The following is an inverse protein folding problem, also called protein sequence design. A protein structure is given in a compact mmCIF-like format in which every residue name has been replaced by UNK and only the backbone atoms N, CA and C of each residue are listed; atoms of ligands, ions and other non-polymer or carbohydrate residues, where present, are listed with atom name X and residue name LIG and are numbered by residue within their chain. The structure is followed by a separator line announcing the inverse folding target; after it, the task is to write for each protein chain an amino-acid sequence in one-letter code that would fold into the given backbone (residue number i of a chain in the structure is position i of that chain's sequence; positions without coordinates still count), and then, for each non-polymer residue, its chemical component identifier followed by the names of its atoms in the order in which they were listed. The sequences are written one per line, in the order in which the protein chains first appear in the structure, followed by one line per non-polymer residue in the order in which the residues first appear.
data_IF_674583937956
#
_entry.id   IF_674583937956
#
_cell.length_a   1.000
_cell.length_b   1.000
_cell.length_c   1.000
_cell.angle_alpha   90.00
_cell.angle_beta   90.00
_cell.angle_gamma   90.00
#
_symmetry.space_group_name_H-M   'P 1'
#
loop_
_entity.id
_entity.type
_entity.pdbx_description
1 polymer ?
#
# COMPACT_ATOMS: atom_id res chain seq x y z
N UNK A 1 -23.89 18.42 -1.75
CA UNK A 1 -22.76 17.93 -1.01
C UNK A 1 -22.16 16.97 -1.14
N UNK A 2 -20.89 16.76 -1.58
CA UNK A 2 -19.89 15.99 -1.25
C UNK A 2 -18.91 15.38 0.26
N UNK A 3 -19.58 15.06 1.05
CA UNK A 3 -18.76 14.83 1.93
C UNK A 3 -17.65 14.34 1.80
N UNK A 4 -16.49 15.49 2.47
CA UNK A 4 -15.07 14.99 2.17
C UNK A 4 -14.61 14.29 3.18
N UNK A 5 -15.56 13.51 4.03
CA UNK A 5 -15.38 12.46 4.66
C UNK A 5 -14.40 11.41 4.89
N UNK A 6 -12.58 12.19 5.34
CA UNK A 6 -11.92 11.33 5.87
C UNK A 6 -11.53 10.59 4.96
N UNK A 7 -10.60 10.66 4.34
CA UNK A 7 -9.33 9.60 3.78
C UNK A 7 -8.58 8.95 5.26
N UNK A 8 -9.59 7.94 5.38
CA UNK A 8 -8.76 7.37 6.59
C UNK A 8 -7.26 6.47 5.36
N UNK A 9 -6.52 6.85 6.38
CA UNK A 9 -5.56 6.10 5.62
C UNK A 9 -5.79 4.74 5.77
N UNK A 10 -6.31 4.02 4.69
CA UNK A 10 -6.55 2.27 5.34
C UNK A 10 -4.94 2.30 4.42
N UNK A 11 -4.42 1.09 5.53
CA UNK A 11 -3.04 0.39 5.28
C UNK A 11 -2.71 -0.05 3.93
N UNK A 12 -3.34 0.52 2.54
CA UNK A 12 -3.00 -0.16 1.67
C UNK A 12 -4.44 -1.74 1.02
N UNK A 13 -5.19 -1.46 2.29
CA UNK A 13 -6.15 -2.74 2.10
C UNK A 13 -7.21 -2.66 1.72
N UNK A 14 -7.79 -1.33 1.18
CA UNK A 14 -9.02 -1.13 0.55
C UNK A 14 -8.29 -0.93 -0.78
N UNK A 15 -9.12 -1.06 -2.14
CA UNK A 15 -9.17 0.33 -3.12
C UNK A 15 -10.25 1.55 -2.59
N UNK A 16 -8.89 2.87 -3.16
CA UNK A 16 -9.88 4.07 -2.81
C UNK A 16 -10.83 4.44 -4.12
N UNK A 17 -10.83 3.59 -5.08
CA UNK A 17 -11.75 3.84 -6.24
C UNK A 17 -13.03 3.12 -6.25
N UNK A 18 -13.23 1.48 -6.02
CA UNK A 18 -13.97 0.76 -6.16
C UNK A 18 -14.28 0.03 -4.40
N UNK A 19 -13.27 0.31 -3.63
CA UNK A 19 -13.90 -0.14 -1.94
C UNK A 19 -13.49 -1.92 -2.19
N UNK A 20 -13.08 -2.23 -2.59
CA UNK A 20 -12.50 -3.85 -2.85
C UNK A 20 -11.42 -3.99 -1.73
N UNK A 21 -11.55 -5.24 -0.99
CA UNK A 21 -10.65 -5.26 -0.40
C UNK A 21 -9.17 -6.28 -1.12
N UNK A 22 -8.11 -5.74 -0.80
CA UNK A 22 -6.98 -5.79 -1.02
C UNK A 22 -6.05 -6.81 -0.15
N UNK A 23 -6.37 -6.83 0.75
CA UNK A 23 -5.88 -7.85 1.57
C UNK A 23 -5.91 -9.96 0.72
N UNK A 24 -4.82 -9.88 0.19
CA UNK A 24 -4.51 -11.32 -0.28
C UNK A 24 -4.44 -12.26 1.77
N UNK A 25 -3.55 -13.52 0.76
CA UNK A 25 -3.40 -14.74 1.25
C UNK A 25 -2.74 -14.34 3.09
N UNK A 26 -2.80 -14.92 3.63
CA UNK A 26 -2.16 -14.87 5.23
C UNK A 26 -0.42 -15.32 5.18
N UNK A 27 0.31 -14.15 5.43
CA UNK A 27 1.93 -14.76 5.29
C UNK A 27 1.98 -15.90 6.52
N UNK A 28 2.47 -17.16 5.81
CA UNK A 28 2.78 -17.82 6.88
C UNK A 28 3.30 -17.94 7.96
N UNK A 29 3.48 -18.47 9.16
CA UNK A 29 3.53 -18.26 10.55
C UNK A 29 5.01 -18.01 10.90
N UNK A 30 5.74 -18.75 10.23
CA UNK A 30 7.35 -19.53 10.21
C UNK A 30 7.82 -17.96 9.85
N UNK A 31 7.23 -17.06 9.00
CA UNK A 31 7.92 -15.69 8.01
C UNK A 31 7.42 -14.54 9.02
N UNK A 32 6.48 -14.44 10.01
CA UNK A 32 5.99 -13.70 10.39
C UNK A 32 7.41 -12.48 11.18
N UNK A 33 8.56 -13.51 11.89
CA UNK A 33 9.75 -12.46 12.34
C UNK A 33 10.18 -11.62 11.18
N UNK A 34 9.75 -11.38 10.24
CA UNK A 34 10.51 -10.83 9.13
C UNK A 34 9.66 -9.86 8.89
N UNK A 35 8.38 -9.66 9.22
CA UNK A 35 7.50 -8.32 8.62
C UNK A 35 6.76 -8.33 9.98
N UNK A 36 6.54 -7.02 9.50
CA UNK A 36 5.29 -6.25 10.36
C UNK A 36 4.15 -6.76 10.44
N UNK A 37 2.68 -7.45 11.69
CA UNK A 37 1.39 -7.44 11.92
C UNK A 37 0.98 -6.31 10.98
N UNK A 38 0.22 -5.85 9.93
CA UNK A 38 -0.81 -7.51 10.27
C UNK A 38 -0.24 -8.74 8.86
N UNK A 39 -0.55 -9.79 9.36
CA UNK A 39 0.44 -10.49 8.35
C UNK A 39 -0.23 -11.14 7.17
N UNK A 40 -0.32 -10.22 6.43
CA UNK A 40 -0.84 -10.72 5.22
C UNK A 40 -0.06 -10.07 3.97
N UNK A 41 -0.28 -10.70 2.44
CA UNK A 41 0.00 -10.30 1.26
C UNK A 41 -0.80 -9.27 1.15
N UNK A 42 -0.14 -8.08 0.42
CA UNK A 42 -1.28 -7.36 -0.80
C UNK A 42 -1.39 -7.55 -1.94
N UNK A 43 -2.67 -7.50 -2.52
CA UNK A 43 -2.95 -7.67 -3.58
C UNK A 43 -2.65 -6.51 -4.87
N UNK A 44 -2.25 -5.60 -4.36
CA UNK A 44 -2.22 -4.35 -4.92
C UNK A 44 -0.86 -4.41 -6.03
N UNK A 45 -1.30 -3.97 -7.09
CA UNK A 45 0.57 -4.34 -8.19
C UNK A 45 1.46 -3.18 -7.67
N UNK A 46 2.78 -3.16 -7.50
CA UNK A 46 3.54 -2.05 -7.20
C UNK A 46 4.69 -1.69 -8.23
N UNK A 47 4.40 -0.77 -8.58
CA UNK A 47 5.61 -0.34 -9.69
C UNK A 47 6.36 0.08 -9.01
N UNK A 48 8.40 -0.04 -8.97
CA UNK A 48 8.77 -0.08 -8.68
C UNK A 48 9.72 0.78 -9.38
N UNK A 49 10.43 1.93 -9.05
CA UNK A 49 11.82 2.23 -9.64
C UNK A 49 12.93 1.60 -9.08
N UNK A 50 13.66 0.69 -9.84
CA UNK A 50 15.26 0.07 -9.29
C UNK A 50 16.47 0.91 -8.74
N UNK A 51 16.38 1.84 -9.87
CA UNK A 51 17.55 3.12 -9.67
C UNK A 51 17.12 3.95 -8.30
N UNK A 52 16.15 4.16 -8.11
CA UNK A 52 15.78 5.20 -6.82
C UNK A 52 15.08 4.02 -5.72
N UNK A 53 15.20 3.15 -5.66
CA UNK A 53 14.64 2.08 -4.68
C UNK A 53 13.21 2.74 -3.82
N UNK A 54 12.41 2.66 -5.10
CA UNK A 54 10.79 3.55 -4.49
C UNK A 54 9.83 3.06 -5.34
N UNK A 55 8.70 2.96 -4.31
CA UNK A 55 7.75 2.72 -5.19
C UNK A 55 6.94 4.09 -5.64
N UNK A 56 7.03 3.87 -7.25
CA UNK A 56 6.68 4.88 -7.79
C UNK A 56 5.19 5.06 -8.23
N UNK A 57 4.25 3.78 -7.88
CA UNK A 57 2.47 3.93 -8.29
C UNK A 57 2.40 2.46 -7.49
N UNK A 58 1.43 2.49 -7.06
CA UNK A 58 0.17 0.74 -7.16
C UNK A 58 -1.09 1.41 -7.49
N UNK A 59 -1.03 -0.01 -8.21
CA UNK A 59 -2.30 -0.18 -8.46
C UNK A 59 -3.64 -1.13 -8.61
N UNK A 60 -4.78 -0.95 -8.62
CA UNK A 60 -5.85 -1.52 -8.04
C UNK A 60 -5.84 -3.18 -9.63
N UNK A 61 -5.71 -4.20 -9.05
CA UNK A 61 -5.85 -5.74 -10.20
C UNK A 61 -7.71 -5.58 -10.42
N UNK A 62 -8.28 -5.16 -9.89
CA UNK A 62 -9.62 -5.09 -10.25
C UNK A 62 -10.27 -3.84 -11.23
N UNK A 63 -10.05 -2.47 -10.55
CA UNK A 63 -10.29 -1.66 -11.57
C UNK A 63 -9.28 -0.66 -11.69
N UNK A 64 -8.03 -1.22 -12.17
CA UNK A 64 -6.96 -0.66 -12.39
C UNK A 64 -6.72 1.05 -12.25
N UNK A 65 -7.30 1.28 -11.32
CA UNK A 65 -6.99 2.73 -10.80
C UNK A 65 -5.48 2.78 -10.18
N UNK A 66 -4.74 3.91 -10.20
CA UNK A 66 -3.73 4.54 -9.93
C UNK A 66 -3.46 4.71 -8.77
N UNK A 67 -2.64 5.00 -7.38
CA UNK A 67 -2.84 6.02 -6.89
C UNK A 67 -0.49 6.38 -6.97
N UNK A 68 -0.38 6.92 -6.24
CA UNK A 68 1.26 7.38 -5.88
C UNK A 68 1.16 7.27 -4.03
N UNK A 69 1.87 6.08 -3.69
CA UNK A 69 2.24 5.99 -1.95
C UNK A 69 2.55 7.66 -1.82
N UNK A 70 2.04 7.31 0.02
CA UNK A 70 3.30 9.10 0.36
C UNK A 70 4.20 9.16 0.29
N UNK A 71 4.45 10.02 -0.04
CA UNK A 71 6.12 9.96 -0.56
C UNK A 71 6.46 10.22 1.22
N UNK A 72 7.23 9.49 1.99
CA UNK A 72 7.65 9.82 2.77
C UNK A 72 8.68 11.08 3.04
N UNK A 73 8.66 12.30 3.10
CA UNK A 73 8.57 13.45 3.51
C UNK A 73 10.26 13.24 4.00
N UNK A 74 11.37 13.74 3.53
CA UNK A 74 12.90 13.12 4.01
C UNK A 74 12.68 13.00 5.37
N UNK A 75 12.79 11.66 6.18
CA UNK A 75 13.40 11.66 7.33
C UNK A 75 14.96 11.81 6.64
N UNK A 76 15.50 12.91 7.11
CA UNK A 76 17.04 13.30 7.50
C UNK A 76 17.52 12.39 8.33
N UNK A 77 18.02 11.60 8.32
CA UNK A 77 18.45 10.88 9.10
C UNK A 77 19.93 11.51 9.45
N UNK A 78 20.01 12.39 10.46
CA UNK A 78 20.87 13.01 11.11
C UNK A 78 22.27 12.25 11.44
N UNK A 79 23.41 12.14 11.09
CA UNK A 79 24.06 11.80 11.22
C UNK A 79 24.99 12.79 12.58
#
# INVERSE_FOLDING_TARGET
MKTFDKIKQTNGDYCLNCGIDLRGEPIPEKFHKHYGPPYYYNRAITLIDVTADCVVKSICPDCKYQWTPPQEKEKSYGR
#
